data_IF_272934987630
#
_entry.id   IF_272934987630
#
_cell.length_a   1.000
_cell.length_b   1.000
_cell.length_c   1.000
_cell.angle_alpha   90.00
_cell.angle_beta   90.00
_cell.angle_gamma   90.00
#
_symmetry.space_group_name_H-M   'P 1'
#
loop_
_entity.id
_entity.type
_entity.pdbx_description
1 polymer ?
#
# COMPACT_ATOMS: atom_id res chain seq x y z
N UNK A 1 50.36 -34.96 6.83
CA UNK A 1 49.43 -33.95 6.93
C UNK A 1 49.79 -32.70 6.85
N UNK A 2 49.32 -31.82 5.26
CA UNK A 2 49.43 -30.45 5.03
C UNK A 2 48.92 -29.59 5.45
N UNK A 3 48.78 -28.97 6.56
CA UNK A 3 47.95 -27.49 7.04
C UNK A 3 47.96 -26.40 6.17
N UNK A 4 46.89 -26.12 5.19
CA UNK A 4 46.76 -24.84 4.26
C UNK A 4 46.41 -24.24 5.30
N UNK A 5 47.05 -22.47 4.88
CA UNK A 5 47.07 -21.75 5.69
C UNK A 5 45.93 -20.44 4.89
N UNK A 6 44.63 -20.27 5.37
CA UNK A 6 44.22 -19.53 4.87
C UNK A 6 43.90 -18.04 5.34
N UNK A 7 44.69 -17.17 4.09
CA UNK A 7 45.19 -16.14 4.24
C UNK A 7 43.74 -15.64 4.49
N UNK A 8 42.87 -14.79 5.35
CA UNK A 8 42.08 -13.73 5.25
C UNK A 8 42.71 -12.30 5.03
N UNK A 9 42.13 -11.70 3.50
CA UNK A 9 41.85 -10.69 3.16
C UNK A 9 40.90 -9.97 3.79
N UNK A 10 40.90 -9.17 4.97
CA UNK A 10 39.69 -8.03 5.88
C UNK A 10 39.97 -6.71 4.55
N UNK A 11 38.63 -6.80 3.49
CA UNK A 11 38.84 -5.22 2.69
C UNK A 11 37.54 -4.47 3.38
N UNK A 12 38.76 -3.36 4.60
CA UNK A 12 37.72 -2.03 4.78
C UNK A 12 37.97 -1.29 3.95
N UNK A 13 36.76 -0.42 3.35
CA UNK A 13 35.24 -0.26 2.02
C UNK A 13 34.95 1.22 3.33
N UNK A 14 36.25 2.31 2.97
CA UNK A 14 35.63 3.75 3.29
C UNK A 14 34.38 4.14 2.26
N UNK A 15 33.46 4.36 2.96
CA UNK A 15 32.24 4.57 2.49
C UNK A 15 32.43 6.22 2.14
N UNK A 16 32.06 6.66 0.61
CA UNK A 16 32.02 8.05 0.69
C UNK A 16 30.74 8.73 1.26
N UNK A 17 30.92 9.89 1.58
CA UNK A 17 30.30 10.92 2.39
C UNK A 17 29.08 11.08 1.21
N UNK A 18 27.66 10.21 1.48
CA UNK A 18 26.82 11.40 0.16
C UNK A 18 26.22 12.54 1.27
N UNK A 19 26.53 13.72 0.90
CA UNK A 19 25.67 15.45 1.41
C UNK A 19 24.80 14.48 1.61
N UNK A 20 24.21 15.27 2.88
CA UNK A 20 22.37 15.66 3.11
C UNK A 20 22.04 16.76 2.37
N UNK A 21 21.25 16.10 1.24
CA UNK A 21 20.20 17.40 0.95
C UNK A 21 19.24 17.65 1.79
N UNK A 22 19.40 18.85 1.85
CA UNK A 22 18.35 19.64 3.23
C UNK A 22 16.82 19.79 2.18
N UNK A 23 15.69 19.49 2.96
CA UNK A 23 14.54 19.68 2.19
C UNK A 23 14.20 21.24 2.33
N UNK A 24 14.44 21.67 0.92
CA UNK A 24 13.22 23.04 0.73
C UNK A 24 11.55 22.95 1.04
N UNK A 25 11.29 24.16 1.77
CA UNK A 25 9.76 24.16 2.12
C UNK A 25 9.45 24.72 0.53
N UNK A 26 8.22 24.15 -0.24
CA UNK A 26 7.28 24.83 -0.86
C UNK A 26 6.66 26.04 -0.41
N UNK A 27 5.88 26.95 -0.45
CA UNK A 27 4.89 27.57 0.10
C UNK A 27 4.02 28.15 -1.27
N UNK A 28 2.87 27.11 -1.13
CA UNK A 28 1.75 27.32 -1.81
C UNK A 28 0.86 28.70 -1.25
N UNK A 29 0.85 29.48 -2.82
CA UNK A 29 0.03 30.95 -2.38
C UNK A 29 -1.90 30.61 -2.29
N UNK A 30 -2.28 31.33 -1.80
CA UNK A 30 -3.63 31.13 -1.22
C UNK A 30 -4.15 32.52 -1.84
N UNK A 31 -4.27 32.86 -3.36
CA UNK A 31 -4.95 33.82 -3.89
C UNK A 31 -5.35 33.58 -4.82
N UNK A 32 -6.66 32.68 -5.60
CA UNK A 32 -8.14 33.53 -6.04
C UNK A 32 -8.96 32.18 -5.85
N UNK A 33 -9.56 32.49 -4.49
CA UNK A 33 -11.32 32.22 -4.56
C UNK A 33 -11.96 33.87 -4.07
N UNK A 34 -12.39 34.16 -5.34
CA UNK A 34 -13.61 35.19 -5.16
C UNK A 34 -14.40 34.79 -5.83
N UNK A 35 -15.68 34.59 -5.96
CA UNK A 35 -17.03 34.99 -5.58
C UNK A 35 -17.58 34.78 -7.30
N UNK A 36 -18.34 34.00 -7.36
CA UNK A 36 -19.65 34.71 -8.44
C UNK A 36 -20.91 33.41 -7.91
N UNK A 37 -21.88 34.10 -7.48
CA UNK A 37 -23.21 32.71 -6.87
C UNK A 37 -24.13 34.00 -7.78
N UNK A 38 -24.29 33.61 -9.11
CA UNK A 38 -25.34 33.97 -9.83
C UNK A 38 -26.47 32.91 -10.87
N UNK A 39 -27.76 32.99 -10.36
CA UNK A 39 -28.40 32.66 -11.28
C UNK A 39 -28.68 31.25 -11.55
N UNK A 40 -29.76 30.27 -10.71
CA UNK A 40 -30.75 29.16 -11.52
C UNK A 40 -31.99 29.49 -12.39
N UNK A 41 -31.84 29.55 -13.78
CA UNK A 41 -33.42 29.78 -14.22
C UNK A 41 -34.02 28.45 -14.21
N UNK A 42 -35.26 28.55 -13.22
CA UNK A 42 -35.92 27.47 -13.37
C UNK A 42 -36.61 27.00 -14.38
N UNK A 43 -36.76 25.77 -15.23
CA UNK A 43 -38.19 25.94 -16.50
C UNK A 43 -38.78 24.20 -15.90
N UNK A 44 -40.13 24.63 -16.11
CA UNK A 44 -40.95 23.23 -15.74
C UNK A 44 -40.87 22.21 -16.95
N UNK A 45 -40.45 20.99 -16.24
CA UNK A 45 -40.28 19.81 -17.33
C UNK A 45 -41.69 19.40 -18.06
N UNK A 46 -42.03 18.33 -19.20
CA UNK A 46 -43.10 17.89 -19.47
C UNK A 46 -43.28 16.71 -19.04
N UNK A 47 -44.52 16.39 -18.35
CA UNK A 47 -44.70 14.92 -18.30
C UNK A 47 -44.68 14.21 -19.22
N UNK A 48 -44.04 12.69 -18.65
CA UNK A 48 -43.76 11.84 -19.31
C UNK A 48 -44.50 10.19 -18.21
N UNK A 49 -45.44 10.25 -18.35
CA UNK A 49 -45.96 8.94 -17.70
C UNK A 49 -45.60 7.47 -18.11
N UNK A 50 -44.63 7.04 -17.63
CA UNK A 50 -44.21 5.32 -18.01
C UNK A 50 -43.96 4.60 -16.49
N UNK A 51 -45.24 3.92 -16.30
CA UNK A 51 -44.82 2.64 -15.40
C UNK A 51 -43.60 2.70 -14.26
N UNK A 52 -44.17 2.12 -13.35
CA UNK A 52 -43.63 1.87 -11.88
C UNK A 52 -43.45 -0.02 -12.81
N UNK A 53 -41.81 0.34 -12.40
CA UNK A 53 -41.04 -1.07 -12.89
C UNK A 53 -39.76 -0.52 -11.79
N UNK A 54 -39.69 -1.67 -10.67
CA UNK A 54 -38.62 -1.27 -9.87
C UNK A 54 -37.33 -1.25 -11.07
N UNK A 55 -35.99 -0.55 -10.78
CA UNK A 55 -34.95 -0.40 -11.42
C UNK A 55 -34.60 -1.64 -11.08
N UNK A 56 -34.05 -2.08 -12.71
CA UNK A 56 -33.21 -3.70 -12.66
C UNK A 56 -31.99 -3.43 -11.34
N UNK A 57 -32.06 -4.02 -10.58
CA UNK A 57 -30.80 -3.58 -10.08
C UNK A 57 -29.49 -3.94 -10.91
N UNK A 58 -28.34 -2.65 -10.35
CA UNK A 58 -27.20 -2.88 -11.33
C UNK A 58 -26.67 -4.32 -11.26
N UNK A 59 -26.88 -5.21 -12.31
CA UNK A 59 -26.69 -6.24 -12.68
C UNK A 59 -24.97 -6.21 -13.76
N UNK A 60 -23.93 -6.63 -13.69
CA UNK A 60 -22.81 -6.01 -13.92
C UNK A 60 -21.54 -5.61 -12.66
N UNK A 61 -21.75 -5.68 -11.49
CA UNK A 61 -20.18 -5.49 -11.07
C UNK A 61 -19.56 -6.91 -11.57
N UNK A 62 -18.06 -6.04 -11.60
CA UNK A 62 -16.75 -6.90 -12.58
C UNK A 62 -16.68 -7.61 -11.61
N UNK A 63 -16.82 -9.24 -12.11
CA UNK A 63 -16.49 -10.45 -11.03
C UNK A 63 -14.90 -10.46 -10.98
N UNK A 64 -14.40 -9.56 -10.19
CA UNK A 64 -12.84 -10.07 -9.90
C UNK A 64 -13.29 -11.73 -9.22
N UNK A 65 -12.68 -12.61 -9.35
CA UNK A 65 -12.20 -13.99 -8.50
C UNK A 65 -12.41 -13.42 -7.01
N UNK A 66 -13.67 -13.41 -6.11
CA UNK A 66 -13.75 -12.36 -4.87
C UNK A 66 -11.90 -12.58 -3.73
N UNK A 67 -11.63 -12.33 -3.83
CA UNK A 67 -10.33 -12.16 -2.92
C UNK A 67 -10.90 -12.33 -1.35
N UNK A 68 -11.26 -12.72 -0.82
CA UNK A 68 -11.51 -12.46 0.42
C UNK A 68 -11.18 -11.64 1.34
N UNK A 69 -9.93 -11.36 0.77
CA UNK A 69 -9.08 -10.22 1.98
C UNK A 69 -8.59 -9.30 1.13
N UNK A 70 -9.54 -8.89 0.60
CA UNK A 70 -9.46 -7.89 -0.41
C UNK A 70 -9.53 -6.58 -0.03
N UNK A 71 -10.30 -5.88 0.96
CA UNK A 71 -10.56 -4.74 1.80
C UNK A 71 -9.32 -5.09 2.89
N UNK A 72 -8.25 -6.11 3.25
CA UNK A 72 -7.27 -5.75 4.17
C UNK A 72 -6.07 -5.83 3.41
N UNK A 73 -5.94 -6.03 2.14
CA UNK A 73 -4.89 -6.00 1.22
C UNK A 73 -4.84 -4.90 0.89
N UNK A 74 -6.10 -4.18 0.43
CA UNK A 74 -6.03 -2.71 -0.43
C UNK A 74 -5.88 -1.62 1.18
N UNK A 75 -6.20 -1.95 2.59
CA UNK A 75 -6.21 -0.88 3.09
C UNK A 75 -4.36 -1.16 3.27
N UNK A 76 -3.61 -1.72 3.78
CA UNK A 76 -2.35 -2.07 3.91
C UNK A 76 -1.57 -1.69 2.48
N UNK A 77 -2.04 -1.94 1.04
CA UNK A 77 -1.46 -1.00 0.42
C UNK A 77 -1.28 0.62 0.60
N UNK A 78 -2.70 0.59 0.63
CA UNK A 78 -3.10 2.36 0.76
C UNK A 78 -2.22 2.71 2.12
N UNK A 79 -2.15 2.53 2.92
CA UNK A 79 -1.16 2.83 3.99
C UNK A 79 0.26 3.08 3.60
N UNK A 80 0.68 2.20 2.75
CA UNK A 80 1.78 2.35 1.82
C UNK A 80 1.87 3.17 0.44
N UNK A 81 0.77 3.97 0.63
CA UNK A 81 1.10 4.79 -0.86
C UNK A 81 1.47 3.56 -1.90
N UNK A 82 0.81 2.26 -2.40
CA UNK A 82 0.71 1.62 -3.26
C UNK A 82 -0.42 1.34 -3.88
N UNK A 83 -0.36 1.35 -4.96
CA UNK A 83 -1.76 0.79 -5.99
C UNK A 83 -2.72 -0.88 -5.14
N UNK A 84 -3.76 -0.49 -4.51
CA UNK A 84 -4.49 -1.56 -3.99
C UNK A 84 -4.78 -2.80 -4.96
N UNK A 85 -4.90 -2.44 -6.23
CA UNK A 85 -4.64 -3.27 -7.11
C UNK A 85 -3.48 -4.22 -7.42
N UNK A 86 -2.24 -3.66 -6.94
CA UNK A 86 -0.67 -4.47 -6.88
C UNK A 86 -1.15 -5.13 -6.02
N UNK A 87 -1.46 -5.42 -4.70
CA UNK A 87 -1.72 -6.18 -3.16
C UNK A 87 -2.67 -7.08 -3.82
N UNK A 88 -3.64 -6.93 -3.79
CA UNK A 88 -4.72 -7.84 -4.37
C UNK A 88 -4.20 -9.04 -6.04
N UNK A 89 -3.70 -8.41 -6.68
CA UNK A 89 -2.92 -8.81 -7.87
C UNK A 89 -1.80 -10.03 -7.59
N UNK A 90 -1.17 -9.80 -6.82
CA UNK A 90 0.13 -10.70 -5.63
C UNK A 90 -0.86 -11.60 -4.89
N UNK A 91 -1.42 -11.14 -4.00
CA UNK A 91 -2.23 -12.49 -3.26
C UNK A 91 -3.18 -13.64 -4.07
N UNK A 92 -3.30 -13.01 -5.43
CA UNK A 92 -4.27 -13.76 -6.16
C UNK A 92 -2.79 -15.09 -7.02
N UNK A 93 -1.82 -14.27 -7.41
CA UNK A 93 -1.03 -14.89 -8.43
C UNK A 93 -0.46 -15.56 -7.85
N UNK A 94 0.11 -15.63 -6.34
CA UNK A 94 0.55 -16.53 -5.32
C UNK A 94 -0.15 -17.90 -4.81
N UNK A 95 -1.69 -17.52 -4.16
CA UNK A 95 -2.27 -18.53 -3.58
C UNK A 95 -3.57 -18.51 -3.95
N UNK A 96 -3.87 -17.65 -5.51
CA UNK A 96 -5.68 -17.36 -5.96
C UNK A 96 -6.44 -16.95 -4.15
N UNK A 97 -5.89 -16.18 -3.27
CA UNK A 97 -6.33 -15.80 -2.76
C UNK A 97 -6.57 -16.52 -1.37
N UNK A 98 -5.70 -17.98 -0.85
CA UNK A 98 -5.84 -18.89 -0.16
C UNK A 98 -4.68 -18.21 1.04
N UNK A 99 -5.41 -18.75 2.47
CA UNK A 99 -4.15 -18.19 2.98
C UNK A 99 -3.98 -19.97 3.71
N UNK A 100 -4.85 -20.63 4.95
CA UNK A 100 -4.59 -21.42 5.54
C UNK A 100 -3.99 -22.49 5.03
N UNK A 101 -3.08 -22.79 5.32
CA UNK A 101 -2.07 -24.08 5.30
C UNK A 101 -1.29 -23.90 3.81
N UNK A 102 -1.31 -22.64 3.61
CA UNK A 102 -0.03 -22.05 2.16
C UNK A 102 1.18 -22.27 2.13
N UNK A 103 2.02 -23.22 2.02
CA UNK A 103 3.26 -23.46 2.41
C UNK A 103 3.60 -23.91 0.85
N UNK A 104 4.73 -23.01 0.22
CA UNK A 104 5.48 -23.66 -0.93
C UNK A 104 6.41 -24.93 -0.59
N UNK A 105 7.01 -25.46 -1.48
CA UNK A 105 8.42 -26.72 -1.52
C UNK A 105 9.32 -25.75 -1.35
N UNK A 106 9.40 -24.39 -1.27
CA UNK A 106 10.85 -23.94 -1.11
C UNK A 106 10.62 -23.04 0.19
N UNK A 107 9.58 -23.44 0.78
CA UNK A 107 9.50 -22.68 1.99
C UNK A 107 8.74 -21.23 2.44
N UNK A 108 7.94 -20.86 1.18
CA UNK A 108 7.02 -19.51 1.11
C UNK A 108 5.76 -19.54 1.93
N UNK A 109 5.12 -18.69 2.82
CA UNK A 109 4.09 -19.29 3.51
C UNK A 109 3.37 -18.42 3.38
N UNK A 110 1.94 -18.44 3.45
CA UNK A 110 0.93 -17.46 3.77
C UNK A 110 -0.04 -17.14 2.45
N UNK A 111 -0.66 -15.68 2.76
CA UNK A 111 -1.56 -15.58 1.50
C UNK A 111 -0.57 -14.62 0.31
N UNK A 112 0.59 -13.74 1.23
CA UNK A 112 1.17 -13.27 -0.19
C UNK A 112 2.44 -13.97 0.07
N UNK A 113 2.57 -15.63 0.05
CA UNK A 113 4.02 -16.69 -0.04
C UNK A 113 5.06 -15.54 0.30
N UNK A 114 5.38 -15.07 1.95
CA UNK A 114 6.69 -15.01 2.11
C UNK A 114 7.37 -15.91 2.36
N UNK A 115 8.91 -15.67 1.64
CA UNK A 115 10.00 -16.22 2.47
C UNK A 115 10.24 -16.02 4.06
N UNK A 116 10.58 -16.65 4.61
CA UNK A 116 11.11 -16.54 6.49
C UNK A 116 11.70 -15.62 6.26
N UNK A 117 12.67 -15.27 5.36
CA UNK A 117 13.81 -14.57 5.94
C UNK A 117 13.12 -13.42 5.61
N UNK A 118 12.52 -13.23 4.47
CA UNK A 118 11.52 -11.90 4.38
C UNK A 118 10.66 -11.54 5.48
N UNK A 119 10.04 -12.72 5.73
CA UNK A 119 8.65 -12.29 6.51
C UNK A 119 9.21 -11.61 8.07
N UNK A 120 10.37 -12.11 8.45
CA UNK A 120 11.15 -11.74 9.93
C UNK A 120 11.45 -10.31 9.27
N UNK A 121 12.32 -9.81 8.31
CA UNK A 121 12.62 -8.57 7.27
C UNK A 121 12.16 -7.69 7.79
N UNK A 122 10.43 -7.85 7.36
CA UNK A 122 8.88 -7.00 7.43
C UNK A 122 8.39 -6.89 8.54
N UNK A 123 9.19 -7.67 9.34
CA UNK A 123 7.84 -7.22 10.75
C UNK A 123 7.78 -8.60 11.08
N UNK A 124 7.36 -9.45 10.43
CA UNK A 124 6.19 -10.94 10.21
C UNK A 124 6.90 -12.08 11.15
N UNK A 125 6.52 -11.96 12.72
CA UNK A 125 7.47 -12.99 13.54
C UNK A 125 6.87 -14.08 13.49
N UNK A 126 5.38 -14.45 12.70
CA UNK A 126 4.59 -15.48 12.38
C UNK A 126 4.04 -15.43 10.86
N UNK A 127 4.30 -15.92 10.08
CA UNK A 127 4.25 -15.10 9.10
C UNK A 127 2.52 -16.14 8.99
N UNK A 128 2.19 -17.20 9.64
CA UNK A 128 1.32 -17.84 9.39
C UNK A 128 -0.11 -17.50 10.01
N UNK A 129 0.18 -15.86 10.80
CA UNK A 129 -1.01 -15.33 11.03
C UNK A 129 -1.49 -14.29 9.84
N UNK A 130 -2.46 -14.07 9.81
CA UNK A 130 -3.15 -13.69 8.22
C UNK A 130 -2.52 -12.12 8.35
N UNK A 131 -2.82 -11.35 9.17
CA UNK A 131 -2.37 -10.03 9.50
C UNK A 131 -0.90 -9.39 9.18
N UNK A 132 -0.15 -10.24 10.19
CA UNK A 132 1.06 -10.33 9.67
C UNK A 132 1.58 -10.64 8.40
N UNK A 133 1.46 -11.52 7.61
CA UNK A 133 1.40 -11.62 6.28
C UNK A 133 1.32 -10.79 5.24
N UNK A 134 -0.30 -10.13 5.68
CA UNK A 134 -0.43 -9.15 4.64
C UNK A 134 0.41 -7.90 5.49
N UNK A 135 0.62 -7.45 6.36
CA UNK A 135 1.34 -6.21 6.68
C UNK A 135 3.12 -6.36 6.42
N UNK A 136 3.56 -7.65 6.62
CA UNK A 136 4.88 -7.68 6.30
C UNK A 136 5.11 -7.81 4.41
N UNK A 137 3.80 -8.76 3.82
CA UNK A 137 4.07 -8.74 2.13
C UNK A 137 4.00 -7.50 1.70
N UNK A 138 2.78 -6.47 2.29
CA UNK A 138 3.00 -5.00 1.98
C UNK A 138 3.92 -3.94 1.96
N UNK A 139 4.27 -4.62 3.06
CA UNK A 139 5.64 -3.69 3.51
C UNK A 139 7.04 -3.91 2.70
N UNK A 140 6.95 -5.38 2.19
CA UNK A 140 8.16 -5.77 1.55
C UNK A 140 7.83 -5.26 -0.36
N UNK A 141 6.36 -5.53 -0.84
CA UNK A 141 6.04 -4.54 -1.91
C UNK A 141 6.05 -2.96 -2.25
N UNK A 142 5.89 -2.29 -0.65
CA UNK A 142 6.27 -0.91 -0.73
C UNK A 142 7.68 -0.65 -0.87
N UNK A 143 8.60 -1.64 -0.08
CA UNK A 143 10.18 -1.39 -0.23
C UNK A 143 10.63 -1.23 -1.63
N UNK A 144 10.27 -2.46 -2.49
CA UNK A 144 10.55 -2.83 -4.00
C UNK A 144 10.11 -1.85 -4.42
N UNK A 145 8.74 -1.35 -4.67
CA UNK A 145 8.26 -0.47 -5.16
C UNK A 145 9.29 0.71 -5.34
N UNK A 146 9.45 1.57 -3.87
CA UNK A 146 10.48 2.72 -3.90
C UNK A 146 12.13 2.69 -4.20
N UNK A 147 12.71 1.21 -4.08
CA UNK A 147 13.99 0.79 -4.61
C UNK A 147 14.11 1.03 -5.94
N UNK A 148 13.23 0.48 -6.68
CA UNK A 148 12.64 1.21 -8.40
C UNK A 148 12.44 2.13 -8.89
N UNK A 149 12.56 3.28 -7.65
CA UNK A 149 11.74 4.45 -8.53
C UNK A 149 10.23 4.42 -8.91
N UNK A 150 9.66 3.45 -8.46
CA UNK A 150 7.91 3.42 -8.93
C UNK A 150 7.81 2.29 -9.95
N UNK A 151 9.09 1.78 -10.77
CA UNK A 151 9.37 1.04 -12.12
C UNK A 151 8.33 -0.55 -11.86
N UNK A 152 7.08 0.31 -12.10
CA UNK A 152 6.14 -1.11 -11.67
C UNK A 152 6.31 -3.01 -12.16
N UNK A 153 7.05 -2.90 -13.06
CA UNK A 153 7.59 -3.81 -13.68
C UNK A 153 8.93 -4.79 -13.00
N UNK A 154 9.60 -3.85 -12.61
CA UNK A 154 10.64 -4.46 -11.70
C UNK A 154 10.20 -4.66 -10.08
N UNK A 155 9.50 -4.04 -9.62
CA UNK A 155 8.83 -3.67 -8.61
C UNK A 155 8.02 -5.60 -8.54
N UNK A 156 7.48 -6.21 -9.37
CA UNK A 156 6.81 -7.30 -9.12
C UNK A 156 7.87 -8.49 -10.00
N UNK A 157 9.03 -8.07 -10.73
CA UNK A 157 9.97 -9.10 -10.88
C UNK A 157 10.66 -9.38 -9.49
N UNK A 158 11.30 -8.41 -9.23
CA UNK A 158 11.74 -8.59 -7.64
C UNK A 158 11.19 -9.10 -6.59
N UNK A 159 9.95 -8.77 -6.53
CA UNK A 159 9.02 -9.82 -5.41
C UNK A 159 9.29 -11.14 -5.42
N UNK A 160 8.78 -11.70 -6.82
CA UNK A 160 8.87 -13.35 -7.37
C UNK A 160 10.58 -13.78 -7.28
N UNK A 161 11.27 -13.12 -7.95
CA UNK A 161 12.88 -13.86 -8.25
C UNK A 161 13.88 -12.95 -7.36
N UNK A 162 13.17 -12.25 -6.52
CA UNK A 162 14.55 -11.52 -5.42
C UNK A 162 14.68 -10.13 -5.99
N UNK A 163 15.31 -9.42 -5.32
CA UNK A 163 15.64 -8.37 -5.61
C UNK A 163 17.54 -8.28 -6.58
N UNK A 164 17.62 -9.00 -6.17
CA UNK A 164 19.19 -9.07 -6.59
C UNK A 164 19.27 -9.46 -7.86
N UNK A 165 18.37 -10.48 -8.10
CA UNK A 165 18.05 -11.11 -9.59
C UNK A 165 18.14 -10.02 -10.62
N UNK A 166 17.16 -9.02 -10.55
CA UNK A 166 16.52 -7.98 -10.72
C UNK A 166 17.80 -6.99 -10.98
N UNK A 167 18.15 -6.33 -10.28
CA UNK A 167 19.75 -5.68 -9.75
C UNK A 167 20.55 -6.20 -11.22
N UNK A 168 21.28 -7.59 -11.30
CA UNK A 168 22.12 -8.29 -11.86
C UNK A 168 21.45 -8.27 -13.58
N UNK A 169 20.12 -8.21 -13.69
CA UNK A 169 19.91 -8.01 -15.00
C UNK A 169 19.74 -6.93 -15.33
N UNK A 170 19.27 -5.82 -14.75
CA UNK A 170 18.95 -4.44 -14.98
C UNK A 170 17.21 -4.44 -15.06
N UNK A 171 16.75 -5.15 -14.70
CA UNK A 171 15.43 -5.80 -15.59
C UNK A 171 15.05 -6.97 -14.72
N UNK A 172 14.16 -7.32 -15.71
CA UNK A 172 13.02 -8.96 -15.52
C UNK A 172 14.10 -9.87 -16.01
N UNK A 173 14.46 -10.69 -14.96
CA UNK A 173 15.34 -11.92 -15.63
C UNK A 173 15.21 -12.41 -16.52
N UNK A 174 15.26 -13.17 -17.30
CA UNK A 174 15.39 -14.24 -18.31
C UNK A 174 14.71 -15.58 -17.84
N UNK A 175 13.73 -15.35 -16.60
CA UNK A 175 13.36 -16.75 -16.03
C UNK A 175 11.85 -17.14 -16.58
N UNK A 176 11.89 -17.70 -17.17
CA UNK A 176 9.96 -18.43 -17.45
C UNK A 176 8.99 -17.81 -16.91
N UNK A 177 9.40 -18.62 -15.66
CA UNK A 177 8.31 -18.15 -14.52
C UNK A 177 8.08 -16.78 -14.17
N UNK A 178 8.97 -16.10 -13.56
CA UNK A 178 8.91 -14.76 -13.39
C UNK A 178 9.18 -13.80 -14.67
N UNK A 179 8.80 -13.72 -15.81
CA UNK A 179 8.01 -12.93 -16.75
C UNK A 179 6.87 -13.43 -17.07
N UNK A 180 6.48 -14.42 -16.90
CA UNK A 180 4.55 -15.07 -17.01
C UNK A 180 4.33 -14.42 -15.83
N UNK A 181 4.99 -14.40 -14.29
CA UNK A 181 4.61 -13.91 -12.99
C UNK A 181 4.16 -12.21 -13.34
N UNK A 182 4.81 -11.57 -14.07
CA UNK A 182 4.58 -10.26 -14.37
C UNK A 182 3.56 -9.88 -15.13
N UNK A 183 3.46 -11.02 -16.60
CA UNK A 183 2.30 -10.40 -17.24
C UNK A 183 0.80 -10.95 -16.53
N UNK A 184 0.99 -11.64 -15.65
CA UNK A 184 -0.69 -12.11 -14.77
C UNK A 184 -0.70 -10.91 -14.07
N UNK A 185 -0.07 -10.13 -13.42
CA UNK A 185 -0.15 -9.19 -12.03
C UNK A 185 -0.69 -7.81 -13.03
N UNK A 186 0.09 -7.61 -14.50
CA UNK A 186 -0.05 -6.69 -15.17
C UNK A 186 -1.60 -6.69 -16.07
N UNK A 187 -2.10 -8.04 -16.15
CA UNK A 187 -3.20 -8.49 -16.33
C UNK A 187 -4.41 -8.09 -15.60
N UNK A 188 -4.09 -8.57 -14.62
CA UNK A 188 -4.67 -8.54 -13.25
C UNK A 188 -4.81 -7.08 -12.88
N UNK A 189 -4.06 -6.14 -12.79
CA UNK A 189 -4.52 -4.99 -12.60
C UNK A 189 -5.53 -4.38 -13.70
N UNK A 190 -5.21 -4.62 -14.97
CA UNK A 190 -5.21 -3.77 -16.24
C UNK A 190 -7.01 -4.66 -16.52
N UNK A 191 -7.34 -5.42 -15.79
CA UNK A 191 -8.66 -6.08 -15.93
C UNK A 191 -9.63 -5.72 -14.69
N UNK A 192 -8.96 -4.43 -14.09
CA UNK A 192 -9.50 -4.46 -12.48
C UNK A 192 -9.45 -2.84 -13.15
N UNK A 193 -10.87 -2.42 -14.17
CA UNK A 193 -11.55 -1.25 -14.97
C UNK A 193 -12.45 -0.61 -13.52
N UNK A 194 -12.09 -0.99 -12.08
CA UNK A 194 -12.36 -0.15 -10.76
C UNK A 194 -12.06 0.68 -10.60
N UNK A 195 -12.30 2.27 -10.80
CA UNK A 195 -11.61 3.30 -10.69
C UNK A 195 -10.49 3.29 -8.92
N UNK A 196 -9.05 3.95 -9.02
CA UNK A 196 -8.97 3.90 -7.39
C UNK A 196 -9.65 5.05 -6.50
N UNK A 197 -10.81 5.54 -7.41
CA UNK A 197 -11.55 6.28 -6.66
C UNK A 197 -12.56 5.40 -5.66
N UNK A 198 -13.28 4.63 -6.07
CA UNK A 198 -14.19 3.97 -5.59
C UNK A 198 -13.88 3.08 -4.56
N UNK A 199 -12.66 2.54 -4.14
CA UNK A 199 -12.26 2.13 -2.99
C UNK A 199 -11.67 2.91 -2.00
N UNK A 200 -11.39 3.94 -2.47
CA UNK A 200 -11.49 5.57 -1.20
C UNK A 200 -12.72 5.88 -0.83
N UNK A 201 -13.68 5.50 -1.07
CA UNK A 201 -14.93 5.44 -0.57
C UNK A 201 -15.48 4.31 0.56
N UNK A 202 -14.80 3.86 0.61
CA UNK A 202 -15.57 2.82 1.55
C UNK A 202 -14.68 2.07 2.72
N UNK A 203 -13.78 3.36 3.00
CA UNK A 203 -13.01 3.35 4.44
C UNK A 203 -13.24 4.32 4.93
N UNK A 204 -14.74 4.28 5.59
CA UNK A 204 -14.73 5.32 7.00
C UNK A 204 -14.17 4.73 7.61
N UNK A 205 -13.11 5.86 9.16
CA UNK A 205 -12.76 5.09 10.21
C UNK A 205 -13.63 4.91 11.50
N UNK A 206 -13.54 3.67 11.46
CA UNK A 206 -14.31 2.86 12.40
C UNK A 206 -13.47 3.85 14.00
N UNK A 207 -14.68 4.66 14.56
CA UNK A 207 -14.18 4.91 15.69
C UNK A 207 -12.96 6.47 16.10
N UNK A 208 -13.63 7.36 15.85
CA UNK A 208 -12.72 8.99 16.88
C UNK A 208 -13.38 8.76 17.92
N UNK A 209 -12.40 8.15 19.21
CA UNK A 209 -12.55 8.93 20.57
C UNK A 209 -12.49 10.32 20.41
N UNK A 210 -13.25 11.14 20.42
CA UNK A 210 -13.27 12.36 21.12
C UNK A 210 -12.98 12.29 22.59
N UNK A 211 -11.52 12.42 22.85
CA UNK A 211 -11.40 13.24 24.37
C UNK A 211 -11.78 14.57 25.05
N UNK A 212 -12.79 14.84 25.18
CA UNK A 212 -13.13 16.05 25.68
C UNK A 212 -11.94 16.68 27.09
N UNK A 213 -11.51 18.06 26.60
CA UNK A 213 -10.57 18.63 27.06
C UNK A 213 -11.12 18.52 28.61
N UNK A 214 -10.67 18.33 30.00
CA UNK A 214 -11.40 18.73 31.16
C UNK A 214 -10.89 20.34 31.68
N UNK A 215 -11.75 21.38 31.64
CA UNK A 215 -11.99 22.24 32.42
C UNK A 215 -11.24 22.52 33.69
N UNK A 216 -9.98 22.78 34.08
CA UNK A 216 -8.95 23.35 35.23
C UNK A 216 -8.99 24.34 35.22
N UNK A 217 -10.40 25.59 35.34
CA UNK A 217 -9.95 26.82 35.92
C UNK A 217 -9.09 27.24 37.40
N UNK A 218 -8.25 27.34 37.36
CA UNK A 218 -7.44 27.82 39.02
C UNK A 218 -7.07 29.44 38.99
N UNK A 219 -8.26 30.02 39.42
CA UNK A 219 -8.08 31.35 39.35
C UNK A 219 -7.30 31.29 41.16
N UNK A 220 -6.90 31.82 41.39
CA UNK A 220 -6.10 32.23 42.96
C UNK A 220 -5.03 33.27 42.80
N UNK A 221 -5.60 34.77 42.98
CA UNK A 221 -4.70 35.85 43.49
C UNK A 221 -5.34 36.98 44.03
N UNK A 222 -5.32 37.02 45.43
CA UNK A 222 -5.68 38.04 46.68
C UNK A 222 -4.74 38.44 47.08
N UNK A 223 -4.66 39.57 47.11
CA UNK A 223 -3.56 40.10 48.03
C UNK A 223 -1.83 40.16 47.85
N UNK A 224 -0.74 40.80 48.15
CA UNK A 224 -0.93 41.89 49.01
C UNK A 224 -0.62 43.31 48.72
N UNK A 225 -0.70 44.68 50.05
CA UNK A 225 -0.77 46.02 49.63
C UNK A 225 0.52 46.11 49.66
N UNK A 226 1.17 47.61 49.33
CA UNK A 226 1.10 48.67 49.75
C UNK A 226 1.76 50.12 48.90
N UNK A 227 0.51 51.51 49.48
CA UNK A 227 1.92 52.50 49.04
C UNK A 227 1.14 53.64 48.75
N UNK A 228 0.57 54.78 49.57
CA UNK A 228 1.11 55.99 50.18
C UNK A 228 0.43 56.75 50.69
#
# INVERSE_FOLDING_TARGET
>A
MRVRHALLIVYVATLPQVARAEPQPFVLSLDDVTADLTTVERTPAPTSTLADRPPPAPTHAPTLGACRFEDALAHAAIDRGLDPALAIAVADAETRCRHEGQRSPKGAIGLMQLMPATARRFGARNPWNLDQNIAAGTAYLAWLHDRYGGDLVKTIAAYNAGEGAVDQHGGVPPFAETRAYVDRILKSMGASDAPAAAVRARVEPLFVIEVSPEVGSQDGADAPAVGD
#
